data_IF_570398020279
#
_entry.id   IF_570398020279
#
_cell.length_a   1.000
_cell.length_b   1.000
_cell.length_c   1.000
_cell.angle_alpha   90.00
_cell.angle_beta   90.00
_cell.angle_gamma   90.00
#
_symmetry.space_group_name_H-M   'P 1'
#
loop_
_entity.id
_entity.type
_entity.pdbx_description
1 polymer ?
#
# COMPACT_ATOMS: atom_id res chain seq x y z
N UNK A 1 -35.31 -6.16 25.65
CA UNK A 1 -35.14 -4.71 24.41
C UNK A 1 -33.69 -5.04 23.88
N UNK A 2 -34.90 -5.21 21.87
CA UNK A 2 -33.07 -5.16 21.52
C UNK A 2 -32.50 -3.93 20.82
N UNK A 3 -31.30 -4.15 20.48
CA UNK A 3 -30.40 -3.23 20.07
C UNK A 3 -30.98 -2.98 18.62
N UNK A 4 -31.63 -1.42 18.49
CA UNK A 4 -32.23 -1.53 17.18
C UNK A 4 -31.25 -1.23 15.28
N UNK A 5 -31.58 -1.92 15.04
CA UNK A 5 -30.90 -1.98 13.39
C UNK A 5 -30.44 -0.74 12.58
N UNK A 6 -29.22 -0.81 11.75
CA UNK A 6 -28.82 -0.21 11.02
C UNK A 6 -29.71 0.55 10.65
N UNK A 7 -30.89 -0.03 9.73
CA UNK A 7 -31.99 -0.14 8.72
C UNK A 7 -32.91 0.97 9.67
N UNK A 8 -33.18 0.42 10.84
CA UNK A 8 -34.45 1.38 11.67
C UNK A 8 -33.47 2.78 12.06
N UNK A 9 -32.05 3.17 12.23
CA UNK A 9 -31.51 3.99 12.58
C UNK A 9 -31.71 4.88 11.17
N UNK A 10 -31.24 4.40 10.25
CA UNK A 10 -31.31 5.35 8.78
C UNK A 10 -32.43 5.88 8.57
N UNK A 11 -33.74 4.76 8.54
CA UNK A 11 -35.03 5.53 8.48
C UNK A 11 -35.47 6.43 9.14
N UNK A 12 -35.12 6.29 11.11
CA UNK A 12 -35.63 7.77 11.90
C UNK A 12 -34.71 9.01 11.67
N UNK A 13 -33.62 8.61 11.19
CA UNK A 13 -33.08 9.89 11.28
C UNK A 13 -33.16 10.31 8.88
N UNK A 14 -34.03 9.87 8.62
CA UNK A 14 -34.51 10.63 7.73
C UNK A 14 -33.42 10.12 6.63
N UNK A 15 -32.10 8.94 6.59
CA UNK A 15 -31.07 9.03 5.48
C UNK A 15 -31.15 7.86 4.77
N UNK A 16 -30.62 7.38 3.86
CA UNK A 16 -30.62 6.27 3.31
C UNK A 16 -29.36 5.48 4.23
N UNK A 17 -29.46 3.88 4.53
CA UNK A 17 -29.10 3.06 5.37
C UNK A 17 -26.93 3.40 4.65
N UNK A 18 -26.40 3.63 2.86
CA UNK A 18 -25.40 3.69 2.69
C UNK A 18 -24.57 4.75 3.49
N UNK A 19 -25.56 6.22 3.62
CA UNK A 19 -25.16 7.56 4.13
C UNK A 19 -25.08 7.09 5.81
N UNK A 20 -25.80 6.32 6.34
CA UNK A 20 -25.78 6.09 7.58
C UNK A 20 -24.83 5.29 8.53
N UNK A 21 -24.44 3.77 7.42
CA UNK A 21 -23.42 3.47 7.66
C UNK A 21 -21.73 4.18 7.45
N UNK A 22 -21.81 4.93 6.71
CA UNK A 22 -20.60 6.15 6.23
C UNK A 22 -20.80 6.49 7.43
N UNK A 23 -21.48 7.46 7.84
CA UNK A 23 -21.47 8.08 8.82
C UNK A 23 -21.06 7.88 10.48
N UNK A 24 -21.43 6.34 10.50
CA UNK A 24 -20.76 5.32 11.60
C UNK A 24 -19.51 4.90 11.42
N UNK A 25 -18.90 4.55 10.53
CA UNK A 25 -17.80 4.38 10.15
C UNK A 25 -16.84 5.94 10.24
N UNK A 26 -16.90 6.89 9.78
CA UNK A 26 -16.34 8.19 10.11
C UNK A 26 -16.23 8.81 11.33
N UNK A 27 -17.36 8.61 11.88
CA UNK A 27 -17.90 9.02 13.67
C UNK A 27 -16.88 7.62 14.53
N UNK A 28 -15.93 6.62 14.34
CA UNK A 28 -15.42 6.04 14.83
C UNK A 28 -14.29 6.89 15.39
N UNK A 29 -13.55 6.58 16.68
CA UNK A 29 -12.75 7.49 17.29
C UNK A 29 -11.34 6.57 16.96
N UNK A 30 -10.01 6.70 16.78
CA UNK A 30 -8.85 6.23 16.48
C UNK A 30 -8.88 5.48 17.61
N UNK A 31 -7.80 4.49 17.47
CA UNK A 31 -7.25 3.68 18.66
C UNK A 31 -5.75 3.95 19.12
N UNK A 32 -5.48 4.02 20.42
CA UNK A 32 -4.06 4.49 20.93
C UNK A 32 -3.42 2.70 20.28
N UNK A 33 -2.20 3.05 19.55
CA UNK A 33 -1.31 2.14 19.16
C UNK A 33 -0.42 1.38 20.19
N UNK A 34 -0.36 2.10 21.32
CA UNK A 34 0.35 1.76 22.86
C UNK A 34 -0.77 0.50 23.26
N UNK A 35 -2.12 0.58 23.26
CA UNK A 35 -2.75 -0.59 24.01
C UNK A 35 -1.89 -1.32 23.92
N UNK A 36 -2.05 -2.44 24.79
CA UNK A 36 -1.88 -3.83 24.84
C UNK A 36 -3.00 -4.28 23.89
N UNK A 37 -2.65 -5.52 23.43
CA UNK A 37 -3.61 -6.19 22.53
C UNK A 37 -5.13 -6.77 23.23
N UNK A 38 -4.35 -7.44 24.09
CA UNK A 38 -5.29 -8.14 25.27
C UNK A 38 -5.46 -7.25 26.33
N UNK A 39 -6.69 -6.84 26.53
CA UNK A 39 -7.55 -5.74 27.38
C UNK A 39 -7.31 -7.04 28.79
N UNK A 40 -6.56 -7.04 29.65
CA UNK A 40 -6.75 -7.77 30.95
C UNK A 40 -8.18 -8.51 31.27
N UNK A 41 -8.40 -9.95 30.18
CA UNK A 41 -9.50 -10.53 31.16
C UNK A 41 -9.40 -11.41 31.99
N UNK A 42 -9.89 -11.62 33.35
CA UNK A 42 -9.77 -12.68 34.29
C UNK A 42 -10.10 -13.73 33.74
N UNK A 43 -10.05 -14.20 32.67
CA UNK A 43 -10.96 -15.50 31.90
C UNK A 43 -9.13 -15.72 30.76
N UNK A 44 -8.61 -15.20 30.38
CA UNK A 44 -7.34 -15.33 29.74
C UNK A 44 -6.44 -15.61 30.24
N UNK A 45 -6.51 -17.11 30.68
CA UNK A 45 -5.00 -17.91 31.23
C UNK A 45 -4.62 -17.88 29.98
N UNK A 46 -3.59 -17.51 29.51
CA UNK A 46 -2.56 -17.94 28.95
C UNK A 46 -1.65 -17.43 27.46
N UNK A 47 -2.32 -15.74 27.23
CA UNK A 47 -1.76 -14.84 26.54
C UNK A 47 -1.06 -13.77 27.62
N UNK A 48 -0.09 -13.62 28.70
CA UNK A 48 0.78 -12.39 29.12
C UNK A 48 1.72 -11.96 27.85
N UNK A 49 1.01 -11.54 26.56
CA UNK A 49 1.83 -10.67 25.76
C UNK A 49 2.15 -9.96 25.94
N UNK A 50 2.89 -8.99 26.19
CA UNK A 50 3.50 -7.84 26.02
C UNK A 50 3.10 -7.07 24.96
N UNK A 51 2.35 -7.37 23.78
CA UNK A 51 2.04 -7.45 22.63
C UNK A 51 1.35 -6.36 22.54
N UNK A 52 2.19 -5.10 21.91
CA UNK A 52 0.85 -3.44 21.79
C UNK A 52 0.09 -4.03 20.68
N UNK A 53 -0.95 -3.18 19.98
CA UNK A 53 -1.80 -2.67 18.87
C UNK A 53 -0.74 -2.93 17.79
N UNK A 54 0.77 -1.49 18.15
CA UNK A 54 1.70 -1.72 17.06
C UNK A 54 2.40 -2.36 16.72
N UNK A 55 2.48 -3.55 17.92
CA UNK A 55 3.41 -4.79 17.12
C UNK A 55 2.38 -6.01 16.33
N UNK A 56 1.02 -5.21 15.90
CA UNK A 56 0.56 -6.31 15.25
C UNK A 56 -0.04 -5.91 13.80
N UNK A 57 0.54 -4.43 13.36
CA UNK A 57 0.05 -3.57 12.45
C UNK A 57 1.24 -3.78 11.07
N UNK A 58 1.15 -4.51 10.06
CA UNK A 58 1.87 -4.32 9.15
C UNK A 58 2.73 -3.04 8.85
N UNK A 59 3.94 -3.31 8.44
CA UNK A 59 4.77 -2.56 7.48
C UNK A 59 3.85 -2.31 6.13
N UNK A 60 3.73 -2.88 5.51
CA UNK A 60 2.99 -2.94 3.90
C UNK A 60 2.19 -1.91 4.62
N UNK A 61 1.14 -1.67 5.50
CA UNK A 61 0.14 -0.89 5.58
C UNK A 61 0.40 0.67 5.82
N UNK A 62 1.54 0.98 6.15
CA UNK A 62 1.66 1.82 6.57
C UNK A 62 2.58 2.76 5.91
N UNK A 63 3.24 2.42 4.52
CA UNK A 63 4.30 2.66 3.77
C UNK A 63 3.24 3.11 2.08
N UNK A 64 2.63 4.16 2.50
CA UNK A 64 2.04 4.75 1.49
C UNK A 64 3.27 6.17 0.97
N UNK A 65 4.87 5.82 1.66
CA UNK A 65 5.92 6.65 1.08
C UNK A 65 7.14 5.63 0.91
N UNK A 66 7.52 5.86 -0.71
CA UNK A 66 8.18 5.70 -1.83
C UNK A 66 9.91 4.82 -1.28
N UNK A 67 9.25 3.74 0.07
CA UNK A 67 10.51 2.56 0.16
C UNK A 67 9.10 1.03 0.21
N UNK A 68 9.38 0.90 -1.31
CA UNK A 68 8.36 -0.35 -1.26
C UNK A 68 9.22 -1.28 -0.45
N UNK A 69 8.09 -1.35 0.65
CA UNK A 69 8.63 -3.00 1.46
C UNK A 69 8.82 -4.01 0.52
N UNK A 70 9.86 -3.94 -0.46
CA UNK A 70 9.98 -4.89 -1.26
C UNK A 70 10.93 -5.64 -0.37
N UNK A 71 10.54 -6.95 -0.36
CA UNK A 71 11.43 -8.20 0.24
C UNK A 71 12.62 -8.36 -0.15
N UNK A 72 13.53 -8.89 0.17
CA UNK A 72 15.02 -8.27 -0.51
C UNK A 72 15.01 -9.06 -1.32
N UNK A 73 14.34 -10.59 -1.86
CA UNK A 73 14.13 -11.53 -2.84
C UNK A 73 14.00 -10.57 -4.57
N UNK A 74 12.86 -9.69 -4.03
CA UNK A 74 12.75 -8.84 -5.23
C UNK A 74 13.62 -7.82 -5.76
N UNK A 75 14.53 -7.42 -4.36
CA UNK A 75 15.42 -6.51 -4.93
C UNK A 75 16.43 -7.16 -5.53
N UNK A 76 17.05 -8.13 -5.37
CA UNK A 76 18.13 -9.15 -6.28
C UNK A 76 17.38 -9.09 -7.38
N UNK A 77 16.40 -9.64 -7.49
CA UNK A 77 15.74 -10.03 -8.75
C UNK A 77 15.44 -8.84 -9.92
N UNK A 78 14.85 -7.87 -9.18
CA UNK A 78 15.16 -6.46 -9.91
C UNK A 78 16.48 -6.24 -10.24
N UNK A 79 17.57 -6.17 -9.57
CA UNK A 79 18.88 -5.77 -9.91
C UNK A 79 19.31 -6.65 -10.94
N UNK A 80 18.98 -8.28 -10.92
CA UNK A 80 19.51 -9.05 -11.66
C UNK A 80 18.92 -9.12 -13.48
N UNK A 81 17.41 -8.46 -13.48
CA UNK A 81 17.03 -8.22 -14.27
C UNK A 81 17.29 -6.94 -15.15
N UNK A 82 17.98 -6.00 -14.07
CA UNK A 82 18.35 -4.56 -15.20
C UNK A 82 19.79 -5.39 -15.43
N UNK A 83 20.33 -6.43 -14.82
CA UNK A 83 21.60 -6.60 -15.53
C UNK A 83 21.58 -7.58 -16.73
N UNK A 84 20.50 -8.35 -16.80
CA UNK A 84 20.27 -8.96 -18.06
C UNK A 84 19.52 -8.05 -19.00
N UNK A 85 18.93 -6.91 -18.74
CA UNK A 85 18.53 -5.85 -19.59
C UNK A 85 19.34 -4.72 -20.27
N UNK A 86 20.60 -4.52 -19.49
CA UNK A 86 21.61 -4.00 -19.83
C UNK A 86 22.59 -4.90 -21.26
N UNK A 87 22.93 -6.21 -20.73
CA UNK A 87 23.62 -6.85 -21.70
C UNK A 87 22.34 -7.17 -23.31
N UNK A 88 21.03 -7.22 -22.96
CA UNK A 88 20.37 -7.71 -24.11
C UNK A 88 20.60 -6.28 -24.90
N UNK A 89 20.25 -4.78 -24.37
CA UNK A 89 20.60 -3.67 -25.28
C UNK A 89 22.02 -3.23 -25.84
N UNK A 90 22.67 -4.02 -25.79
CA UNK A 90 23.84 -4.17 -26.51
C UNK A 90 23.96 -4.69 -27.93
N UNK A 91 22.96 -6.04 -28.09
CA UNK A 91 22.44 -6.43 -29.27
C UNK A 91 21.93 -5.30 -29.97
N UNK A 92 21.73 -4.10 -29.18
CA UNK A 92 20.84 -3.21 -30.72
C UNK A 92 21.80 -2.27 -31.32
N UNK A 93 21.60 -1.81 -32.08
CA UNK A 93 22.67 -0.77 -32.96
C UNK A 93 21.89 0.30 -31.48
N UNK A 94 23.51 1.53 -31.67
CA UNK A 94 23.58 2.90 -30.79
C UNK A 94 22.55 3.29 -31.04
N UNK A 95 22.12 3.76 -31.97
CA UNK A 95 20.42 4.44 -32.44
C UNK A 95 19.57 4.10 -31.70
N UNK A 96 19.18 2.67 -32.24
CA UNK A 96 18.09 2.10 -31.41
C UNK A 96 18.47 1.99 -29.73
N UNK A 97 18.92 1.92 -29.39
CA UNK A 97 19.30 1.67 -28.11
C UNK A 97 19.38 2.81 -27.36
N UNK A 98 19.85 4.30 -27.83
CA UNK A 98 19.52 5.69 -27.27
C UNK A 98 17.76 5.92 -27.15
N UNK A 99 17.32 5.43 -28.27
CA UNK A 99 15.98 5.43 -28.53
C UNK A 99 14.54 5.01 -27.50
N UNK A 100 15.21 3.89 -27.46
CA UNK A 100 14.38 2.83 -26.41
C UNK A 100 15.28 3.36 -24.69
N UNK A 101 16.37 3.77 -24.68
CA UNK A 101 16.87 4.11 -23.62
C UNK A 101 16.30 5.36 -22.66
N UNK A 102 15.87 6.63 -24.22
CA UNK A 102 15.15 7.19 -23.65
C UNK A 102 13.95 7.34 -23.33
N UNK A 103 13.34 6.62 -24.08
CA UNK A 103 11.67 6.27 -24.08
C UNK A 103 11.24 5.65 -22.60
N UNK A 104 12.36 4.76 -21.75
CA UNK A 104 11.66 3.77 -20.90
C UNK A 104 12.70 5.08 -19.34
N UNK A 105 13.07 5.91 -19.62
CA UNK A 105 13.77 6.28 -18.67
C UNK A 105 14.76 5.62 -18.15
N UNK A 106 15.76 4.94 -18.86
CA UNK A 106 16.80 4.01 -18.15
C UNK A 106 17.98 4.92 -17.59
N UNK A 107 17.70 6.30 -17.91
CA UNK A 107 18.88 7.19 -17.21
C UNK A 107 18.60 8.28 -16.12
N UNK A 108 17.55 8.48 -16.40
CA UNK A 108 16.96 9.73 -15.79
C UNK A 108 16.05 8.91 -15.42
N UNK A 109 15.38 8.16 -15.23
CA UNK A 109 13.36 7.81 -14.77
C UNK A 109 12.18 8.43 -15.13
N UNK A 110 12.85 9.06 -16.69
CA UNK A 110 11.58 9.79 -16.86
C UNK A 110 11.15 8.88 -18.29
N UNK A 111 9.98 8.68 -18.58
CA UNK A 111 9.42 8.04 -19.45
C UNK A 111 8.45 9.07 -20.50
N UNK A 112 9.30 9.84 -21.07
CA UNK A 112 8.92 10.95 -22.60
C UNK A 112 8.10 10.12 -23.54
N UNK A 113 7.44 10.62 -24.16
CA UNK A 113 6.47 10.47 -25.12
C UNK A 113 7.22 9.77 -26.51
N UNK A 114 6.48 8.76 -27.16
CA UNK A 114 7.21 8.64 -28.53
C UNK A 114 7.84 9.96 -29.15
N UNK A 115 6.49 10.71 -29.38
CA UNK A 115 6.89 12.44 -29.80
C UNK A 115 7.50 13.02 -29.32
N UNK A 116 8.09 12.76 -28.18
CA UNK A 116 9.25 14.09 -27.42
C UNK A 116 10.75 13.11 -27.54
N UNK A 117 10.50 11.71 -27.75
CA UNK A 117 12.07 10.90 -28.67
C UNK A 117 12.34 11.35 -29.58
N UNK A 118 11.32 11.99 -30.56
CA UNK A 118 11.59 11.19 -31.97
C UNK A 118 11.61 13.07 -32.70
N UNK A 119 11.62 13.99 -31.73
CA UNK A 119 11.60 15.47 -31.45
C UNK A 119 12.80 15.69 -31.12
N UNK A 120 14.04 14.79 -30.82
CA UNK A 120 15.04 15.10 -30.16
C UNK A 120 16.50 14.42 -31.64
#
# INVERSE_FOLDING_TARGET
>A
SRHPTNEEMAKQLGMSLPKYNKLLRLTKRSISLDMPKYKSNPKDLGHEGDDMIVDTVDASSVSSTLLDDSAPEKLVDHDLFLDDLKDMLQILSPEERLVLCARYGFFDGITPTVTDVAGQ
#
